data_IF_571691973584
#
_entry.id   IF_571691973584
#
_cell.length_a   1.000
_cell.length_b   1.000
_cell.length_c   1.000
_cell.angle_alpha   90.00
_cell.angle_beta   90.00
_cell.angle_gamma   90.00
#
_symmetry.space_group_name_H-M   'P 1'
#
loop_
_entity.id
_entity.type
_entity.pdbx_description
1 polymer ?
#
# COMPACT_ATOMS: atom_id res chain seq x y z
N UNK A 1 -11.20 -37.67 -16.54
CA UNK A 1 -11.69 -37.78 -15.04
C UNK A 1 -12.45 -36.24 -15.06
N UNK A 2 -13.33 -36.21 -15.76
CA UNK A 2 -14.79 -36.36 -15.08
C UNK A 2 -15.70 -35.17 -14.56
N UNK A 3 -17.03 -34.29 -15.13
CA UNK A 3 -17.29 -33.40 -14.67
C UNK A 3 -18.69 -33.87 -13.36
N UNK A 4 -19.19 -33.16 -12.52
CA UNK A 4 -20.16 -32.68 -12.52
C UNK A 4 -20.86 -31.32 -12.00
N UNK A 5 -21.84 -30.64 -10.86
CA UNK A 5 -21.95 -29.16 -10.73
C UNK A 5 -22.82 -28.87 -9.68
N UNK A 6 -23.35 -27.94 -9.25
CA UNK A 6 -24.56 -27.15 -8.77
C UNK A 6 -24.90 -25.77 -8.64
N UNK A 7 -25.87 -25.63 -8.55
CA UNK A 7 -27.06 -24.71 -8.93
C UNK A 7 -27.93 -23.34 -7.94
N UNK A 8 -26.97 -22.33 -7.32
CA UNK A 8 -26.83 -20.58 -6.95
C UNK A 8 -27.67 -20.27 -7.62
N UNK A 9 -28.12 -18.70 -7.85
CA UNK A 9 -29.24 -17.62 -7.93
C UNK A 9 -28.87 -16.37 -7.77
N UNK A 10 -28.08 -15.38 -8.79
CA UNK A 10 -27.99 -14.10 -8.24
C UNK A 10 -29.00 -13.22 -9.12
N UNK A 11 -30.19 -12.58 -8.06
CA UNK A 11 -31.21 -11.59 -8.74
C UNK A 11 -31.00 -10.59 -9.29
N UNK A 12 -31.31 -10.58 -10.15
CA UNK A 12 -31.31 -8.57 -11.05
C UNK A 12 -30.24 -7.66 -11.41
N UNK A 13 -29.70 -8.00 -12.50
CA UNK A 13 -28.81 -7.23 -13.16
C UNK A 13 -27.59 -6.49 -13.01
N UNK A 14 -27.03 -6.94 -13.34
CA UNK A 14 -25.53 -6.17 -12.76
C UNK A 14 -24.66 -7.07 -14.31
N UNK A 15 -23.96 -5.83 -15.50
CA UNK A 15 -24.13 -6.23 -16.91
C UNK A 15 -22.68 -5.82 -17.50
N UNK A 16 -21.25 -6.22 -16.69
CA UNK A 16 -20.31 -5.66 -17.54
C UNK A 16 -19.87 -7.49 -18.59
N UNK A 17 -19.56 -7.12 -19.24
CA UNK A 17 -19.14 -7.67 -20.40
C UNK A 17 -17.63 -9.08 -20.10
N UNK A 18 -17.71 -9.80 -19.84
CA UNK A 18 -16.60 -11.01 -19.92
C UNK A 18 -16.19 -11.31 -20.83
N UNK A 19 -15.58 -11.35 -22.03
CA UNK A 19 -15.23 -12.02 -23.11
C UNK A 19 -14.09 -13.25 -22.69
N UNK A 20 -13.91 -14.21 -22.80
CA UNK A 20 -13.16 -15.22 -22.55
C UNK A 20 -13.17 -15.96 -23.86
N UNK A 21 -12.05 -15.22 -24.65
CA UNK A 21 -11.40 -16.11 -25.92
C UNK A 21 -10.03 -17.19 -25.74
N UNK A 22 -9.99 -18.47 -25.83
CA UNK A 22 -8.65 -19.01 -25.15
C UNK A 22 -8.69 -19.25 -23.61
N UNK A 23 -7.46 -18.85 -23.29
CA UNK A 23 -7.09 -18.32 -21.81
C UNK A 23 -7.20 -16.62 -21.69
N UNK A 24 -7.71 -15.94 -22.43
CA UNK A 24 -7.41 -14.27 -22.13
C UNK A 24 -9.24 -14.39 -21.89
N UNK A 25 -9.28 -13.74 -20.49
CA UNK A 25 -10.76 -13.26 -20.74
C UNK A 25 -10.59 -11.45 -20.24
N UNK A 26 -11.54 -10.84 -21.62
CA UNK A 26 -11.24 -9.20 -21.56
C UNK A 26 -12.78 -8.77 -20.81
N UNK A 27 -12.45 -8.17 -19.50
CA UNK A 27 -13.44 -7.50 -18.82
C UNK A 27 -13.62 -5.95 -19.29
N UNK A 28 -15.43 -5.99 -19.69
CA UNK A 28 -15.49 -4.42 -20.06
C UNK A 28 -16.12 -3.91 -18.95
N UNK A 29 -15.44 -2.51 -18.57
CA UNK A 29 -16.54 -1.95 -17.91
C UNK A 29 -17.86 -1.19 -18.00
N UNK A 30 -19.10 -0.91 -17.46
CA UNK A 30 -19.89 -1.03 -17.81
C UNK A 30 -20.68 0.65 -18.74
N UNK A 31 -19.96 1.50 -18.03
CA UNK A 31 -19.96 2.80 -18.01
C UNK A 31 -19.34 2.78 -20.08
N UNK A 32 -18.64 2.11 -20.21
CA UNK A 32 -18.07 2.50 -21.83
C UNK A 32 -18.75 1.90 -22.50
N UNK A 33 -20.05 0.67 -22.52
CA UNK A 33 -20.77 -0.23 -23.41
C UNK A 33 -21.55 0.78 -24.31
N UNK A 34 -21.58 0.33 -25.75
CA UNK A 34 -22.28 1.16 -26.42
C UNK A 34 -23.48 0.30 -27.11
N UNK A 35 -24.65 0.78 -26.32
CA UNK A 35 -25.84 0.10 -26.38
C UNK A 35 -25.93 -0.81 -27.72
N UNK A 36 -26.00 -2.19 -27.48
CA UNK A 36 -26.74 -3.11 -28.66
C UNK A 36 -27.72 -3.82 -27.41
N UNK A 37 -28.83 -3.50 -28.14
CA UNK A 37 -30.45 -4.68 -28.00
C UNK A 37 -30.22 -5.67 -28.19
N UNK A 38 -30.32 -6.63 -27.58
CA UNK A 38 -30.17 -8.08 -28.07
C UNK A 38 -30.81 -9.19 -26.65
N UNK A 39 -31.75 -10.21 -26.99
CA UNK A 39 -32.81 -10.60 -26.57
C UNK A 39 -31.90 -11.70 -24.97
N UNK A 40 -33.83 -11.40 -24.48
CA UNK A 40 -33.57 -12.67 -23.18
C UNK A 40 -33.48 -13.95 -23.62
N UNK A 41 -32.92 -14.59 -22.84
CA UNK A 41 -32.60 -15.58 -22.48
C UNK A 41 -32.71 -16.73 -21.00
N UNK A 42 -33.70 -17.29 -20.57
CA UNK A 42 -33.55 -17.58 -19.00
C UNK A 42 -33.15 -17.91 -18.27
N UNK A 43 -32.32 -17.96 -16.99
CA UNK A 43 -31.28 -18.87 -16.67
C UNK A 43 -31.92 -19.91 -16.18
N UNK A 44 -30.49 -20.98 -15.58
CA UNK A 44 -30.79 -22.48 -15.62
C UNK A 44 -29.76 -22.17 -14.36
N UNK A 45 -29.98 -22.71 -13.44
CA UNK A 45 -29.65 -22.11 -11.86
C UNK A 45 -28.26 -22.88 -11.45
N UNK A 46 -27.42 -22.34 -11.52
CA UNK A 46 -25.49 -22.38 -11.61
C UNK A 46 -24.61 -21.31 -10.61
N UNK A 47 -23.56 -21.09 -10.40
CA UNK A 47 -23.02 -21.55 -8.80
C UNK A 47 -21.26 -22.25 -8.62
N UNK A 48 -21.22 -22.57 -7.31
CA UNK A 48 -20.81 -23.04 -6.63
C UNK A 48 -20.11 -22.81 -5.55
N UNK A 49 -20.17 -23.74 -4.12
CA UNK A 49 -19.55 -23.61 -2.90
C UNK A 49 -18.44 -23.32 -2.97
N UNK A 50 -17.78 -22.09 -2.80
CA UNK A 50 -16.55 -21.62 -3.13
C UNK A 50 -15.67 -22.33 -1.95
N UNK A 51 -16.26 -22.95 -0.74
CA UNK A 51 -15.23 -23.15 0.73
C UNK A 51 -14.64 -25.05 0.03
N UNK A 52 -15.36 -25.55 -1.29
CA UNK A 52 -14.68 -26.77 -1.71
C UNK A 52 -13.37 -27.16 -1.86
N UNK A 53 -12.54 -26.40 -1.91
CA UNK A 53 -11.26 -26.65 -2.62
C UNK A 53 -10.15 -25.70 -2.04
N UNK A 54 -9.59 -26.28 -0.84
CA UNK A 54 -8.71 -25.60 0.20
C UNK A 54 -7.13 -25.48 -0.50
N UNK A 55 -6.73 -26.64 -1.96
CA UNK A 55 -5.90 -26.90 -1.67
C UNK A 55 -5.13 -25.95 -3.26
N UNK A 56 -5.74 -25.02 -3.38
CA UNK A 56 -5.14 -24.43 -4.74
C UNK A 56 -4.00 -23.27 -3.67
N UNK A 57 -4.03 -22.99 -2.75
CA UNK A 57 -3.13 -21.51 -2.23
C UNK A 57 -1.86 -23.06 -1.45
N UNK A 58 -1.93 -24.22 -0.85
CA UNK A 58 -1.94 -24.67 0.01
C UNK A 58 -0.28 -25.16 -0.75
N UNK A 59 0.00 -25.47 -1.63
CA UNK A 59 1.14 -26.35 -2.54
C UNK A 59 2.23 -25.10 -3.16
N UNK A 60 1.85 -24.12 -3.18
CA UNK A 60 2.43 -22.83 -3.95
C UNK A 60 3.15 -21.72 -2.77
N UNK A 61 3.09 -21.83 -1.57
CA UNK A 61 3.79 -20.64 -0.33
C UNK A 61 4.65 -21.50 0.01
N UNK A 62 5.76 -20.57 -0.18
CA UNK A 62 7.53 -20.26 0.62
C UNK A 62 7.39 -19.89 2.19
N UNK A 63 6.34 -19.79 2.27
CA UNK A 63 5.99 -19.33 3.66
C UNK A 63 5.27 -20.24 4.89
N UNK A 64 5.88 -21.16 6.00
CA UNK A 64 4.68 -21.41 6.36
C UNK A 64 3.45 -20.76 7.52
N UNK A 65 2.86 -21.78 6.93
CA UNK A 65 1.23 -21.08 8.05
C UNK A 65 1.46 -20.74 9.02
N UNK A 66 1.75 -19.62 9.68
CA UNK A 66 1.66 -19.00 11.61
C UNK A 66 0.32 -19.37 11.46
N UNK A 67 0.34 -20.75 13.52
CA UNK A 67 -0.79 -21.11 13.64
C UNK A 67 -1.78 -20.46 14.06
N UNK A 68 -3.12 -20.48 13.77
CA UNK A 68 -4.38 -19.67 13.68
C UNK A 68 -4.36 -18.81 15.26
N UNK A 69 -4.28 -17.45 15.35
CA UNK A 69 -3.94 -16.99 16.06
C UNK A 69 -3.07 -16.40 16.44
N UNK A 70 -1.41 -17.00 15.87
CA UNK A 70 -0.82 -16.46 15.92
C UNK A 70 0.16 -15.16 15.09
N UNK A 71 0.71 -14.15 16.13
CA UNK A 71 1.36 -13.03 15.16
C UNK A 71 2.12 -13.11 14.06
N UNK A 72 1.35 -13.22 13.03
CA UNK A 72 1.83 -12.94 11.25
C UNK A 72 0.88 -13.65 10.62
N UNK A 73 -0.30 -14.44 11.32
CA UNK A 73 -1.27 -15.08 10.76
C UNK A 73 -2.05 -13.84 10.06
N UNK A 74 -2.60 -13.70 8.71
CA UNK A 74 -4.35 -13.33 8.46
C UNK A 74 -4.93 -14.48 8.88
N UNK A 75 -5.73 -13.51 10.05
CA UNK A 75 -6.84 -14.50 10.23
C UNK A 75 -7.77 -14.19 8.94
N UNK A 76 -8.14 -14.86 8.25
CA UNK A 76 -9.04 -15.98 7.53
C UNK A 76 -10.30 -15.81 7.45
N UNK A 77 -10.92 -14.59 8.18
CA UNK A 77 -12.04 -14.18 8.55
C UNK A 77 -13.09 -14.81 6.92
N UNK A 78 -13.29 -15.46 6.41
CA UNK A 78 -14.22 -16.03 5.45
C UNK A 78 -15.17 -14.18 5.45
N UNK A 79 -15.72 -13.86 3.85
CA UNK A 79 -16.48 -13.06 3.76
C UNK A 79 -17.71 -13.23 5.23
N UNK A 80 -18.00 -12.21 5.37
CA UNK A 80 -19.17 -12.41 6.64
C UNK A 80 -20.34 -12.93 5.24
N UNK A 81 -21.08 -13.81 5.27
CA UNK A 81 -22.36 -14.39 4.55
C UNK A 81 -23.56 -12.93 4.83
N UNK A 82 -24.01 -12.92 3.92
CA UNK A 82 -24.87 -11.55 4.22
C UNK A 82 -25.86 -12.09 5.28
N UNK A 83 -26.30 -11.86 6.03
CA UNK A 83 -27.28 -12.58 6.91
C UNK A 83 -28.60 -12.35 6.59
N UNK A 84 -29.57 -13.58 6.18
CA UNK A 84 -30.64 -14.07 6.08
C UNK A 84 -31.71 -13.52 6.75
N UNK A 85 -31.53 -12.03 6.68
CA UNK A 85 -32.84 -10.88 7.69
C UNK A 85 -33.74 -10.90 6.55
N UNK A 86 -34.94 -10.46 7.42
CA UNK A 86 -36.21 -10.57 6.55
C UNK A 86 -36.20 -8.81 6.08
N UNK A 87 -36.70 -8.52 4.71
CA UNK A 87 -37.02 -7.02 4.62
C UNK A 87 -38.10 -6.37 5.59
N UNK A 88 -38.18 -5.24 6.24
CA UNK A 88 -39.11 -4.59 6.44
C UNK A 88 -39.83 -4.07 5.43
N UNK A 89 -41.16 -3.58 5.79
CA UNK A 89 -42.49 -3.01 4.43
C UNK A 89 -41.48 -1.97 4.27
N UNK A 90 -42.04 -1.57 3.00
CA UNK A 90 -41.61 0.11 2.58
C UNK A 90 -42.76 1.44 3.39
N UNK A 91 -42.18 2.03 3.29
CA UNK A 91 -43.24 3.60 4.33
C UNK A 91 -43.94 4.07 3.09
N UNK A 92 -44.58 4.70 3.36
CA UNK A 92 -45.98 5.48 2.68
C UNK A 92 -45.46 6.58 1.49
N UNK A 93 -46.04 6.38 0.78
CA UNK A 93 -46.10 7.74 -0.80
C UNK A 93 -46.35 9.28 -0.31
N UNK A 94 -45.49 10.17 -0.30
CA UNK A 94 -46.14 11.15 -0.21
C UNK A 94 -45.93 12.13 -1.52
N UNK A 95 -46.84 13.11 -1.52
CA UNK A 95 -47.04 13.31 -3.47
C UNK A 95 -45.91 14.86 -3.26
N UNK A 96 -45.80 14.88 -4.67
CA UNK A 96 -45.14 16.18 -5.33
C UNK A 96 -45.58 17.24 -4.96
N UNK A 97 -44.59 18.22 -4.97
CA UNK A 97 -44.93 19.66 -6.01
C UNK A 97 -43.98 20.35 -6.50
N UNK A 98 -44.82 20.63 -7.93
CA UNK A 98 -43.22 21.59 -8.87
C UNK A 98 -43.59 23.35 -8.77
N UNK A 99 -42.13 23.53 -8.92
CA UNK A 99 -41.67 24.61 -8.94
C UNK A 99 -40.53 24.95 -10.29
N UNK A 100 -40.98 25.27 -11.24
CA UNK A 100 -40.51 25.69 -12.92
C UNK A 100 -39.19 26.60 -12.47
N UNK A 101 -38.29 27.03 -13.36
CA UNK A 101 -38.02 26.76 -14.49
C UNK A 101 -36.87 27.47 -15.20
N UNK A 102 -35.53 26.72 -15.12
CA UNK A 102 -34.48 27.49 -16.45
C UNK A 102 -34.00 26.41 -17.49
N UNK A 103 -33.54 26.54 -18.20
CA UNK A 103 -33.14 25.68 -19.26
C UNK A 103 -31.75 26.07 -19.62
N UNK A 104 -30.70 24.82 -19.33
CA UNK A 104 -29.56 24.99 -20.11
C UNK A 104 -29.26 23.43 -20.30
N UNK A 105 -28.87 23.48 -21.82
CA UNK A 105 -28.72 22.43 -22.49
C UNK A 105 -28.08 20.80 -21.70
N UNK A 106 -29.26 19.79 -21.09
CA UNK A 106 -28.37 19.08 -20.25
C UNK A 106 -27.98 17.64 -21.27
N UNK A 107 -26.65 17.64 -21.41
CA UNK A 107 -26.06 15.89 -21.38
C UNK A 107 -26.25 15.46 -20.12
N UNK A 108 -26.87 15.70 -19.52
CA UNK A 108 -27.17 14.92 -18.36
C UNK A 108 -27.72 13.69 -18.15
N UNK A 109 -28.43 12.80 -19.76
CA UNK A 109 -28.89 11.71 -19.66
C UNK A 109 -28.34 10.45 -19.38
N UNK A 110 -26.80 10.98 -19.70
CA UNK A 110 -25.98 9.02 -19.67
C UNK A 110 -25.41 9.31 -18.05
N UNK A 111 -25.09 10.65 -17.56
CA UNK A 111 -24.25 10.38 -16.00
C UNK A 111 -25.93 10.00 -15.07
N UNK A 112 -26.77 10.17 -15.00
CA UNK A 112 -28.03 10.14 -14.62
C UNK A 112 -28.07 8.28 -14.11
N UNK A 113 -27.83 7.70 -15.01
CA UNK A 113 -27.67 5.91 -15.59
C UNK A 113 -26.63 5.40 -14.86
N UNK A 114 -25.54 5.89 -15.34
CA UNK A 114 -24.08 5.22 -14.63
C UNK A 114 -23.62 5.29 -13.25
N UNK A 115 -24.26 5.99 -12.15
CA UNK A 115 -23.68 5.47 -11.04
C UNK A 115 -24.51 3.95 -10.06
N UNK A 116 -23.58 3.19 -9.23
CA UNK A 116 -23.57 2.29 -8.37
C UNK A 116 -24.30 1.20 -9.42
N UNK A 117 -23.28 0.98 -10.04
CA UNK A 117 -23.26 -0.65 -10.30
C UNK A 117 -21.43 -1.48 -9.99
N UNK A 118 -21.41 -2.25 -8.62
CA UNK A 118 -20.28 -2.98 -8.79
C UNK A 118 -19.71 -3.82 -9.72
N UNK A 119 -18.77 -3.75 -10.50
CA UNK A 119 -18.05 -4.29 -11.71
C UNK A 119 -17.37 -5.43 -10.75
N UNK A 120 -17.50 -5.53 -9.54
CA UNK A 120 -15.98 -6.59 -8.42
C UNK A 120 -16.27 -7.95 -9.04
N UNK A 121 -17.95 -8.27 -9.06
CA UNK A 121 -18.06 -9.61 -9.35
C UNK A 121 -17.80 -10.48 -10.72
N UNK A 122 -17.93 -9.73 -11.53
CA UNK A 122 -17.60 -9.73 -13.21
C UNK A 122 -15.76 -10.02 -13.03
N UNK A 123 -14.88 -8.97 -12.70
CA UNK A 123 -13.74 -9.28 -12.35
C UNK A 123 -13.26 -10.50 -11.74
N UNK A 124 -13.95 -10.77 -10.41
CA UNK A 124 -13.56 -12.45 -9.34
C UNK A 124 -13.90 -13.32 -10.60
N UNK A 125 -14.95 -13.51 -11.33
CA UNK A 125 -15.21 -14.34 -12.26
C UNK A 125 -14.08 -14.41 -13.09
N UNK A 126 -13.74 -13.15 -14.18
CA UNK A 126 -12.62 -12.94 -14.55
C UNK A 126 -11.61 -14.06 -13.94
N UNK A 127 -10.49 -13.50 -13.09
CA UNK A 127 -9.82 -14.30 -12.27
C UNK A 127 -10.28 -15.73 -11.73
N UNK A 128 -11.09 -16.36 -11.42
CA UNK A 128 -11.74 -17.66 -11.51
C UNK A 128 -11.44 -17.99 -13.08
N UNK A 129 -12.13 -17.63 -13.93
CA UNK A 129 -12.01 -18.39 -15.37
C UNK A 129 -10.71 -18.27 -16.13
N UNK A 130 -9.62 -17.19 -15.72
CA UNK A 130 -8.75 -16.87 -16.67
C UNK A 130 -7.21 -16.48 -15.96
N UNK A 131 -7.21 -16.80 -14.60
CA UNK A 131 -6.16 -16.55 -13.03
C UNK A 131 -4.70 -17.64 -13.48
N UNK A 132 -4.87 -18.72 -13.97
CA UNK A 132 -4.16 -19.51 -14.45
C UNK A 132 -3.48 -19.65 -15.94
N UNK A 133 -2.62 -20.16 -16.01
CA UNK A 133 -2.08 -19.80 -17.16
C UNK A 133 -2.78 -18.79 -18.47
N UNK A 134 -3.02 -17.93 -18.05
CA UNK A 134 -4.43 -16.62 -18.59
C UNK A 134 -4.41 -15.46 -18.58
N UNK A 135 -4.39 -14.85 -19.21
CA UNK A 135 -4.51 -13.51 -19.25
C UNK A 135 -5.92 -12.09 -19.10
N UNK A 136 -5.54 -11.85 -17.85
CA UNK A 136 -6.95 -10.66 -17.69
C UNK A 136 -7.01 -9.15 -18.10
N UNK A 137 -7.54 -9.05 -19.07
CA UNK A 137 -7.43 -7.64 -19.50
C UNK A 137 -8.87 -6.89 -19.10
N UNK A 138 -8.41 -5.95 -18.28
CA UNK A 138 -9.02 -4.69 -18.52
C UNK A 138 -8.91 -3.50 -19.70
N UNK A 139 -9.37 -4.28 -21.07
CA UNK A 139 -9.05 -4.13 -22.46
C UNK A 139 -7.73 -3.99 -23.30
N UNK A 140 -7.97 -4.76 -24.50
CA UNK A 140 -6.73 -4.46 -25.01
C UNK A 140 -5.30 -5.49 -24.98
N UNK A 141 -4.98 -6.98 -25.36
CA UNK A 141 -4.32 -7.27 -25.84
C UNK A 141 -2.97 -6.97 -25.07
N UNK A 142 -2.03 -8.23 -24.67
CA UNK A 142 -1.75 -9.49 -24.69
C UNK A 142 -0.83 -10.28 -23.47
N UNK A 143 -1.18 -11.51 -23.31
CA UNK A 143 -0.45 -12.45 -22.96
C UNK A 143 -0.05 -12.41 -21.21
N UNK A 144 0.11 -13.30 -20.47
CA UNK A 144 -0.08 -13.57 -18.75
C UNK A 144 0.29 -12.59 -18.05
N UNK A 145 -0.88 -11.51 -17.84
CA UNK A 145 -0.74 -10.04 -16.66
C UNK A 145 -2.15 -9.84 -16.76
N UNK A 146 -2.26 -9.18 -15.88
CA UNK A 146 -3.24 -8.12 -15.31
C UNK A 146 -2.59 -6.87 -15.87
N UNK A 147 -3.73 -6.72 -17.10
CA UNK A 147 -3.58 -5.43 -18.05
C UNK A 147 -4.63 -4.47 -17.46
N UNK A 148 -4.53 -3.09 -17.02
CA UNK A 148 -5.28 -2.11 -16.24
C UNK A 148 -5.03 -1.03 -17.29
N UNK A 149 -6.14 -0.77 -18.55
CA UNK A 149 -6.12 -0.04 -19.35
C UNK A 149 -6.95 1.15 -19.06
N UNK A 150 -7.68 1.51 -17.86
CA UNK A 150 -8.14 2.68 -17.45
C UNK A 150 -8.12 2.69 -15.66
N UNK A 151 -9.45 3.37 -15.29
CA UNK A 151 -9.62 3.83 -14.00
C UNK A 151 -10.56 2.77 -13.00
N UNK A 152 -9.81 2.38 -12.01
CA UNK A 152 -10.07 1.94 -10.60
C UNK A 152 -11.09 2.49 -9.39
N UNK A 153 -12.10 3.40 -9.19
CA UNK A 153 -12.83 4.21 -8.67
C UNK A 153 -12.84 3.21 -7.18
N UNK A 154 -12.48 3.68 -6.06
CA UNK A 154 -13.12 3.46 -4.86
C UNK A 154 -14.31 4.46 -4.38
N UNK A 155 -15.40 3.72 -4.79
CA UNK A 155 -16.38 4.55 -4.62
C UNK A 155 -16.83 5.05 -3.18
N UNK A 156 -17.22 6.12 -2.79
CA UNK A 156 -17.55 7.02 -1.49
C UNK A 156 -19.31 7.12 -1.47
N UNK A 157 -19.77 6.49 -1.85
CA UNK A 157 -21.49 6.75 -2.44
C UNK A 157 -21.88 6.04 -0.96
N UNK A 158 -21.61 4.79 -1.03
CA UNK A 158 -21.24 3.79 0.11
C UNK A 158 -20.23 3.28 0.98
N UNK A 159 -20.15 3.89 1.85
CA UNK A 159 -18.66 3.14 2.29
C UNK A 159 -18.88 2.42 2.96
N UNK A 160 -19.96 2.24 3.76
CA UNK A 160 -20.31 0.71 4.84
C UNK A 160 -20.16 -0.40 3.66
N UNK A 161 -21.22 -0.32 2.61
CA UNK A 161 -20.57 -1.34 2.02
C UNK A 161 -19.52 -1.81 1.49
N UNK A 162 -18.51 -1.08 1.05
CA UNK A 162 -17.25 -0.83 0.59
C UNK A 162 -16.39 -1.32 1.35
N UNK A 163 -16.50 -0.83 2.63
CA UNK A 163 -15.81 -1.72 3.97
C UNK A 163 -16.10 -2.83 3.77
N UNK A 164 -17.46 -3.24 4.19
CA UNK A 164 -17.83 -4.58 4.22
C UNK A 164 -17.38 -5.58 2.92
N UNK A 165 -16.78 -5.01 1.83
CA UNK A 165 -16.19 -6.08 0.93
C UNK A 165 -14.35 -5.79 0.63
N UNK A 166 -14.35 -5.10 1.25
CA UNK A 166 -12.80 -4.67 1.84
C UNK A 166 -12.26 -5.75 2.47
N UNK A 167 -10.70 -6.70 2.01
CA UNK A 167 -9.98 -7.68 2.94
C UNK A 167 -9.65 -7.22 4.23
N UNK A 168 -9.44 -8.31 5.19
CA UNK A 168 -8.79 -7.42 6.59
C UNK A 168 -7.51 -7.80 6.14
N UNK A 169 -6.90 -6.80 6.81
CA UNK A 169 -4.49 -7.21 6.76
C UNK A 169 -4.87 -6.44 8.54
N UNK A 170 -4.16 -7.83 9.06
CA UNK A 170 -3.52 -7.78 10.31
C UNK A 170 -2.90 -6.76 10.90
N UNK A 171 -1.91 -6.43 9.85
CA UNK A 171 -0.75 -5.41 9.96
C UNK A 171 -1.45 -3.97 10.43
N UNK A 172 -1.17 -3.28 11.62
CA UNK A 172 -1.37 -2.13 12.26
C UNK A 172 -3.54 -2.17 12.62
N UNK A 173 -4.16 -3.29 12.14
CA UNK A 173 -5.75 -3.29 12.29
C UNK A 173 -6.36 -2.67 11.13
N UNK A 174 -5.70 -2.82 9.43
CA UNK A 174 -6.02 -2.40 8.55
C UNK A 174 -7.03 -3.64 7.80
N UNK A 175 -7.60 -2.54 6.56
CA UNK A 175 -7.91 -3.40 5.56
C UNK A 175 -7.75 -2.98 4.39
N UNK A 176 -7.74 -3.57 3.02
CA UNK A 176 -7.45 -3.40 1.80
C UNK A 176 -8.48 -3.73 1.01
N UNK A 177 -8.63 -2.15 -0.64
CA UNK A 177 -9.22 -2.20 -1.15
C UNK A 177 -9.49 -3.10 -2.14
N UNK A 178 -8.01 -3.30 -2.52
CA UNK A 178 -7.35 -4.34 -3.80
C UNK A 178 -6.80 -5.28 -3.10
N UNK A 179 -6.54 -6.64 -3.19
CA UNK A 179 -5.83 -8.30 -2.83
C UNK A 179 -5.49 -8.40 -4.21
N UNK A 180 -3.92 -8.47 -3.40
CA UNK A 180 -3.56 -9.39 -5.45
C UNK A 180 -2.26 -10.21 -4.50
N UNK A 181 -2.30 -11.73 -5.24
CA UNK A 181 -1.05 -12.43 -4.64
C UNK A 181 -1.02 -13.41 -5.77
N UNK A 182 0.03 -14.10 -5.92
CA UNK A 182 0.16 -15.10 -6.96
C UNK A 182 1.73 -15.69 -7.23
N UNK A 183 1.91 -16.51 -8.13
CA UNK A 183 3.28 -16.76 -8.82
C UNK A 183 3.69 -16.52 -9.98
N UNK A 184 4.55 -15.51 -10.30
CA UNK A 184 5.37 -15.51 -11.77
C UNK A 184 4.32 -14.62 -12.53
N UNK A 185 3.69 -13.41 -11.72
CA UNK A 185 2.16 -12.75 -12.29
C UNK A 185 2.80 -11.05 -12.31
N UNK A 186 2.50 -10.70 -13.60
CA UNK A 186 2.68 -9.26 -13.80
C UNK A 186 1.47 -8.35 -13.94
N UNK A 187 1.40 -7.13 -13.16
CA UNK A 187 0.09 -5.98 -13.53
C UNK A 187 0.70 -4.83 -13.83
N UNK A 188 -0.02 -4.68 -15.14
CA UNK A 188 0.77 -3.81 -16.26
C UNK A 188 -0.37 -2.22 -16.41
N UNK A 189 0.01 -1.30 -15.93
CA UNK A 189 -1.02 -0.18 -16.35
C UNK A 189 -0.58 0.65 -17.43
N UNK A 190 0.23 0.43 -18.46
CA UNK A 190 0.86 1.01 -19.47
C UNK A 190 0.62 2.82 -19.74
N UNK A 191 0.64 3.18 -18.21
CA UNK A 191 0.69 4.82 -18.30
C UNK A 191 -0.79 5.50 -18.48
N UNK A 192 -1.68 4.54 -18.13
CA UNK A 192 -3.32 4.69 -18.50
C UNK A 192 -4.23 4.38 -16.71
N UNK A 193 -3.13 3.33 -16.28
CA UNK A 193 -3.93 2.58 -14.68
C UNK A 193 -4.24 3.35 -14.13
N UNK A 194 -5.09 3.72 -13.34
CA UNK A 194 -5.49 5.13 -12.40
C UNK A 194 -6.09 4.50 -11.41
N UNK A 195 -5.43 3.82 -10.40
CA UNK A 195 -6.41 3.40 -9.07
C UNK A 195 -7.00 5.13 -8.25
N UNK A 196 -8.11 5.20 -8.35
CA UNK A 196 -8.62 6.61 -7.66
C UNK A 196 -9.20 6.29 -5.88
N UNK A 197 -8.52 6.33 -5.12
CA UNK A 197 -9.22 6.11 -4.30
C UNK A 197 -10.15 7.25 -2.93
N UNK A 198 -10.32 8.35 -3.94
CA UNK A 198 -11.34 9.22 -3.48
C UNK A 198 -11.11 10.11 -2.10
N UNK A 199 -9.91 10.03 -1.92
CA UNK A 199 -9.69 10.47 -0.76
C UNK A 199 -9.86 9.44 0.74
N UNK A 200 -9.77 10.14 1.73
CA UNK A 200 -9.68 9.24 3.02
C UNK A 200 -11.31 9.36 3.71
N UNK A 201 -12.09 8.35 2.79
CA UNK A 201 -13.63 7.72 3.09
C UNK A 201 -12.73 6.20 3.22
N UNK A 202 -13.64 5.97 4.65
CA UNK A 202 -13.05 4.35 4.53
C UNK A 202 -11.84 3.90 5.01
N UNK A 203 -10.93 4.85 4.25
CA UNK A 203 -9.28 4.45 4.64
C UNK A 203 -8.85 2.55 4.24
N UNK A 204 -9.28 2.41 3.74
CA UNK A 204 -8.62 0.99 3.53
C UNK A 204 -7.20 1.30 2.82
N UNK A 205 -6.26 0.39 2.81
CA UNK A 205 -4.80 0.62 1.60
C UNK A 205 -5.44 0.22 0.25
N UNK A 206 -4.83 0.95 -0.75
CA UNK A 206 -5.63 1.10 -2.45
C UNK A 206 -5.68 -0.36 -2.84
N UNK A 207 -3.55 -0.83 -2.81
CA UNK A 207 -3.44 -1.94 -3.57
C UNK A 207 -2.33 -3.18 -1.88
N UNK A 208 -2.62 -4.27 -1.72
CA UNK A 208 -1.84 -5.18 -1.15
C UNK A 208 -1.58 -6.09 -2.00
N UNK A 209 0.27 -6.42 -2.01
CA UNK A 209 0.31 -7.07 -2.49
C UNK A 209 0.38 -8.59 -1.14
N UNK A 210 -0.03 -9.66 -1.36
CA UNK A 210 0.29 -10.55 -0.21
C UNK A 210 0.17 -12.13 -0.38
N UNK A 211 1.29 -12.53 -0.14
CA UNK A 211 1.77 -14.03 -0.90
C UNK A 211 2.23 -14.36 -2.43
N UNK A 212 2.57 -13.05 -2.59
CA UNK A 212 3.16 -12.65 -4.13
C UNK A 212 4.31 -13.47 -4.25
N UNK A 213 5.31 -14.20 -4.88
CA UNK A 213 6.39 -14.49 -5.54
C UNK A 213 6.53 -13.91 -6.95
N UNK A 214 7.83 -13.32 -7.00
CA UNK A 214 7.89 -12.98 -8.60
C UNK A 214 7.10 -12.33 -9.09
N UNK A 215 6.45 -10.54 -8.38
CA UNK A 215 5.70 -10.23 -9.14
C UNK A 215 6.16 -8.78 -9.79
N UNK A 216 5.65 -8.43 -10.53
CA UNK A 216 5.93 -7.32 -11.52
C UNK A 216 4.78 -6.41 -11.56
N UNK A 217 5.09 -5.33 -10.92
CA UNK A 217 4.02 -4.26 -11.08
C UNK A 217 4.94 -2.95 -11.74
N UNK A 218 3.67 -2.45 -12.90
CA UNK A 218 4.84 -1.56 -13.55
C UNK A 218 3.66 -0.29 -14.28
N UNK A 219 4.01 0.75 -14.08
CA UNK A 219 3.10 2.02 -15.37
C UNK A 219 1.69 2.02 -14.66
N UNK A 220 1.40 2.01 -13.69
CA UNK A 220 0.24 2.29 -12.25
C UNK A 220 0.19 3.45 -12.00
N UNK A 221 -0.69 4.51 -11.94
CA UNK A 221 -1.15 5.71 -11.24
C UNK A 221 -1.95 5.30 -9.67
N UNK A 222 -1.58 6.23 -8.54
CA UNK A 222 -2.73 6.38 -7.98
C UNK A 222 -2.63 7.89 -7.47
N UNK A 223 -4.26 8.11 -7.44
CA UNK A 223 -4.39 9.31 -6.79
C UNK A 223 -5.62 9.17 -5.58
N UNK A 224 -5.24 10.04 -4.69
CA UNK A 224 -6.18 10.16 -3.77
C UNK A 224 -6.37 9.55 -2.60
N UNK A 225 -5.43 8.45 -2.67
CA UNK A 225 -5.80 7.17 -1.53
C UNK A 225 -6.36 7.18 -0.37
N UNK A 226 -6.77 6.31 0.12
CA UNK A 226 -7.60 6.11 1.23
C UNK A 226 -6.66 6.44 2.24
N UNK A 227 -6.08 5.19 2.74
CA UNK A 227 -4.70 5.28 3.47
C UNK A 227 -3.37 5.15 2.70
N UNK A 228 -2.17 4.14 2.61
CA UNK A 228 -1.70 3.81 2.37
C UNK A 228 -1.65 3.67 0.42
N UNK A 229 -0.90 4.19 -0.31
CA UNK A 229 -1.04 3.64 -2.24
C UNK A 229 -1.41 1.69 -2.20
N UNK A 230 0.12 1.60 -1.77
CA UNK A 230 0.21 0.31 -1.87
C UNK A 230 1.04 -0.18 -0.21
N UNK A 231 0.46 -2.00 -0.23
CA UNK A 231 1.24 -2.44 1.22
C UNK A 231 1.96 -3.85 0.41
N UNK A 232 2.93 -4.30 0.53
CA UNK A 232 3.76 -5.82 0.66
C UNK A 232 3.95 -6.17 1.61
N UNK A 233 3.11 -7.77 1.58
CA UNK A 233 3.29 -8.25 3.08
C UNK A 233 3.15 -10.25 2.32
N UNK A 234 4.20 -10.81 3.29
CA UNK A 234 4.57 -12.02 2.92
C UNK A 234 4.87 -12.44 1.97
N UNK A 235 5.51 -11.73 0.99
CA UNK A 235 5.75 -11.48 -0.45
C UNK A 235 7.54 -11.68 -0.74
N UNK A 236 8.09 -12.61 -1.96
CA UNK A 236 9.10 -12.39 -2.24
C UNK A 236 9.14 -12.21 -3.65
N UNK A 237 10.57 -11.39 -3.67
CA UNK A 237 10.52 -10.64 -5.33
C UNK A 237 9.57 -10.13 -5.96
N UNK A 238 9.44 -9.09 -5.51
CA UNK A 238 8.50 -8.41 -5.55
C UNK A 238 9.12 -6.49 -6.46
N UNK A 239 9.10 -6.78 -7.75
CA UNK A 239 9.52 -5.13 -8.83
C UNK A 239 8.24 -4.43 -8.75
N UNK A 240 8.81 -3.46 -8.27
CA UNK A 240 7.32 -2.08 -8.62
C UNK A 240 7.92 -0.87 -9.25
N UNK A 241 7.80 -0.62 -10.64
CA UNK A 241 8.34 0.37 -11.01
C UNK A 241 7.89 1.35 -12.50
N UNK A 242 8.25 2.71 -12.69
CA UNK A 242 7.40 3.44 -13.22
C UNK A 242 5.71 3.22 -12.44
N UNK A 243 5.87 4.15 -11.40
CA UNK A 243 4.74 4.53 -10.68
C UNK A 243 4.77 5.89 -10.04
N UNK A 244 3.21 6.80 -10.34
CA UNK A 244 2.99 7.85 -9.57
C UNK A 244 2.02 7.98 -9.03
N UNK A 245 2.25 8.06 -7.67
CA UNK A 245 1.85 7.69 -6.52
C UNK A 245 1.30 9.51 -5.97
N UNK A 246 -0.03 9.94 -5.61
CA UNK A 246 0.07 11.88 -5.19
C UNK A 246 -1.54 11.42 -4.44
N UNK A 247 -1.30 11.69 -3.36
CA UNK A 247 -2.23 12.27 -2.39
C UNK A 247 -2.66 14.12 -1.76
N UNK A 248 -3.32 14.37 -2.41
CA UNK A 248 -3.59 15.86 -1.58
C UNK A 248 -4.18 16.53 -1.22
N UNK A 249 -4.74 17.14 0.23
CA UNK A 249 -5.69 17.96 0.38
C UNK A 249 -5.30 19.58 0.20
N UNK A 250 -6.87 19.74 -0.36
CA UNK A 250 -7.26 21.11 -0.33
C UNK A 250 -8.39 21.70 0.28
N UNK A 251 -8.34 21.14 2.01
CA UNK A 251 -9.06 21.36 2.92
C UNK A 251 -8.24 22.03 3.76
N UNK A 252 -8.80 22.25 5.02
CA UNK A 252 -8.07 22.46 6.62
C UNK A 252 -7.52 21.04 6.94
N UNK A 253 -7.93 19.75 6.70
CA UNK A 253 -7.60 18.63 7.16
C UNK A 253 -6.43 18.36 6.12
N UNK A 254 -5.19 17.77 6.80
CA UNK A 254 -4.29 17.02 5.99
C UNK A 254 -4.33 16.05 5.67
N UNK A 255 -4.36 15.22 4.12
CA UNK A 255 -3.47 14.01 4.02
C UNK A 255 -2.72 13.52 5.21
N UNK A 256 -3.16 12.57 5.64
CA UNK A 256 -2.50 11.58 6.70
C UNK A 256 -2.44 9.96 6.10
N UNK A 257 -1.24 9.38 6.76
CA UNK A 257 -0.82 7.77 6.45
C UNK A 257 -1.42 7.55 4.86
N UNK A 258 -0.63 8.45 3.83
CA UNK A 258 -0.63 8.35 2.68
C UNK A 258 0.54 7.71 1.98
N UNK A 259 1.57 6.82 2.88
CA UNK A 259 2.25 6.56 2.23
C UNK A 259 2.68 5.68 0.86
N UNK A 260 3.37 5.94 0.42
CA UNK A 260 3.90 5.67 -1.05
C UNK A 260 3.28 3.97 -1.05
N UNK A 261 4.58 3.01 -0.57
CA UNK A 261 4.74 1.43 -0.08
C UNK A 261 4.75 1.26 1.22
N UNK A 262 4.15 0.44 1.49
CA UNK A 262 4.77 0.04 2.41
C UNK A 262 5.04 -1.86 2.56
N UNK A 263 6.32 -2.12 3.32
CA UNK A 263 6.25 -3.54 3.24
C UNK A 263 6.61 -4.36 4.90
N UNK A 264 6.05 -5.08 4.87
CA UNK A 264 5.97 -6.25 6.04
C UNK A 264 6.44 -7.43 6.01
N UNK A 265 7.28 -8.66 6.58
CA UNK A 265 6.92 -10.03 6.18
C UNK A 265 7.35 -10.19 5.18
N UNK A 266 8.41 -9.11 4.33
CA UNK A 266 8.91 -9.89 3.00
C UNK A 266 10.30 -9.35 2.57
N UNK A 267 10.30 -9.81 1.43
CA UNK A 267 11.87 -10.10 0.94
C UNK A 267 12.15 -9.52 -0.49
N UNK A 268 13.40 -9.40 -0.75
CA UNK A 268 13.93 -8.60 -2.33
C UNK A 268 12.65 -7.92 -3.40
N UNK A 269 12.68 -6.51 -2.42
CA UNK A 269 11.51 -5.56 -3.26
C UNK A 269 11.66 -4.24 -3.25
N UNK A 270 11.16 -3.25 -3.82
CA UNK A 270 11.64 -2.06 -4.26
C UNK A 270 10.55 -0.95 -3.53
N UNK A 271 10.51 -0.38 -2.12
CA UNK A 271 9.80 1.11 -2.11
C UNK A 271 10.03 1.53 -0.51
N UNK A 272 9.07 2.41 -0.65
CA UNK A 272 9.41 3.41 0.63
C UNK A 272 8.59 2.76 1.86
N UNK A 273 8.73 2.63 2.28
CA UNK A 273 8.46 2.43 3.86
C UNK A 273 8.40 1.39 4.86
N UNK A 274 9.96 0.70 4.95
CA UNK A 274 10.13 -0.92 5.67
C UNK A 274 9.63 -1.00 7.19
N UNK A 275 8.92 -1.95 7.32
CA UNK A 275 8.42 -2.43 8.40
C UNK A 275 8.89 -3.69 8.78
N UNK A 276 8.87 -4.23 10.22
CA UNK A 276 9.55 -5.27 10.84
C UNK A 276 9.43 -6.77 9.47
N UNK A 277 10.49 -7.68 9.71
CA UNK A 277 10.72 -8.75 9.39
C UNK A 277 10.65 -8.28 7.68
N UNK A 278 11.06 -7.33 7.02
CA UNK A 278 11.48 -7.33 5.86
C UNK A 278 13.06 -7.14 5.21
N UNK A 279 13.79 -7.79 4.49
CA UNK A 279 14.92 -7.91 4.35
C UNK A 279 15.22 -7.69 2.56
N UNK A 280 16.26 -7.60 2.31
CA UNK A 280 16.32 -7.75 0.95
C UNK A 280 16.01 -6.36 0.17
N UNK A 281 15.88 -4.88 0.71
CA UNK A 281 15.08 -4.20 0.00
C UNK A 281 15.75 -3.03 -1.16
N UNK A 282 15.65 -2.58 -1.87
CA UNK A 282 16.01 -2.03 -3.02
C UNK A 282 15.49 -0.97 -3.63
N UNK A 283 15.80 0.77 -3.04
CA UNK A 283 14.76 1.66 -3.80
C UNK A 283 15.67 2.64 -4.38
N UNK A 284 15.55 2.80 -5.85
CA UNK A 284 16.06 3.71 -6.44
C UNK A 284 15.40 4.73 -7.26
N UNK A 285 16.13 5.56 -7.72
CA UNK A 285 15.39 6.47 -8.42
C UNK A 285 14.22 7.17 -7.74
N UNK A 286 14.16 7.33 -6.92
CA UNK A 286 12.78 8.05 -6.16
C UNK A 286 12.32 9.50 -6.07
N UNK A 287 11.72 10.28 -6.64
CA UNK A 287 11.46 11.48 -6.24
C UNK A 287 10.03 11.62 -5.37
N UNK A 288 10.34 11.98 -4.17
CA UNK A 288 9.25 12.12 -3.17
C UNK A 288 9.31 14.18 -3.13
N UNK A 289 7.89 14.14 -2.51
CA UNK A 289 7.46 15.43 -1.89
C UNK A 289 6.72 15.37 -1.10
N UNK A 290 6.49 16.14 -0.12
CA UNK A 290 5.86 16.36 1.32
C UNK A 290 5.53 15.33 2.19
N UNK A 291 6.95 14.34 1.88
CA UNK A 291 7.13 13.32 2.82
C UNK A 291 7.47 12.18 3.83
N UNK A 292 7.51 11.61 4.68
CA UNK A 292 8.18 11.11 5.32
C UNK A 292 9.55 10.73 5.13
N UNK A 293 10.08 10.83 3.71
CA UNK A 293 11.33 10.16 3.47
C UNK A 293 11.70 8.53 2.96
N UNK A 294 12.65 8.37 2.95
CA UNK A 294 13.18 6.89 2.85
C UNK A 294 12.88 6.27 4.60
N UNK A 295 11.77 5.92 5.03
CA UNK A 295 12.10 5.06 5.92
C UNK A 295 11.87 3.81 6.55
N UNK A 296 13.34 3.08 7.17
CA UNK A 296 12.88 2.13 8.22
C UNK A 296 12.41 2.20 9.36
N UNK A 297 10.81 1.55 9.55
CA UNK A 297 10.18 1.45 10.60
C UNK A 297 8.62 2.05 9.98
N UNK A 298 7.53 1.87 11.25
CA UNK A 298 8.01 2.19 12.73
C UNK A 298 8.37 0.44 13.49
N UNK A 299 8.81 -0.35 14.08
CA UNK A 299 9.86 -1.39 14.22
C UNK A 299 9.92 -1.73 15.93
N UNK A 300 9.20 -2.91 15.99
CA UNK A 300 9.63 -3.07 17.96
C UNK A 300 8.20 -2.50 17.85
N UNK A 301 6.82 -2.58 18.22
CA UNK A 301 5.95 -2.07 18.54
C UNK A 301 5.44 -3.28 19.24
N UNK A 302 5.72 -4.62 19.54
CA UNK A 302 5.42 -5.60 20.20
C UNK A 302 7.05 -5.94 21.35
N UNK A 303 6.50 -5.19 22.42
CA UNK A 303 7.84 -5.39 23.08
C UNK A 303 8.05 -6.91 23.50
N UNK A 304 7.04 -7.93 23.40
CA UNK A 304 7.67 -9.31 23.38
C UNK A 304 7.96 -9.96 22.42
N UNK A 305 8.22 -9.40 21.35
CA UNK A 305 8.05 -9.73 20.01
C UNK A 305 9.64 -8.71 19.00
N UNK A 306 10.65 -9.79 19.09
CA UNK A 306 11.37 -8.90 18.26
C UNK A 306 11.19 -9.34 16.61
N UNK A 307 11.33 -7.53 15.91
CA UNK A 307 10.71 -7.36 14.60
C UNK A 307 12.35 -6.87 14.19
N UNK A 308 12.47 -7.89 13.04
CA UNK A 308 14.33 -7.34 12.52
C UNK A 308 14.12 -6.89 10.88
N UNK A 309 14.67 -5.99 10.80
CA UNK A 309 15.18 -5.66 9.51
C UNK A 309 16.88 -5.77 8.68
N UNK A 310 17.01 -6.08 7.58
CA UNK A 310 17.98 -6.97 7.41
C UNK A 310 18.32 -6.56 5.98
N UNK A 311 19.62 -5.96 5.35
CA UNK A 311 20.27 -5.71 4.10
C UNK A 311 18.79 -4.58 3.22
N UNK A 312 18.90 -3.12 3.75
CA UNK A 312 18.17 -2.27 3.27
C UNK A 312 18.91 -1.27 2.01
N UNK A 313 18.72 -0.91 0.93
CA UNK A 313 19.54 -0.20 0.14
C UNK A 313 18.74 0.80 -0.38
N UNK A 314 18.89 2.44 -0.19
CA UNK A 314 17.88 3.57 -0.95
C UNK A 314 19.32 4.24 -1.76
N UNK A 315 18.92 4.69 -3.11
CA UNK A 315 19.78 5.10 -3.43
C UNK A 315 19.06 6.44 -5.00
N UNK A 316 19.85 7.26 -5.10
CA UNK A 316 19.17 8.07 -6.18
C UNK A 316 18.11 8.65 -5.78
N UNK A 317 18.13 9.32 -4.43
CA UNK A 317 16.55 9.90 -4.19
C UNK A 317 16.70 11.30 -4.11
N UNK A 318 15.24 11.95 -4.57
CA UNK A 318 15.34 12.91 -4.64
C UNK A 318 14.30 13.52 -3.45
N UNK A 319 14.13 14.15 -2.44
CA UNK A 319 13.15 15.12 -1.81
C UNK A 319 12.73 16.70 -1.75
N UNK A 320 11.76 16.89 -1.74
CA UNK A 320 11.40 18.35 -1.65
C UNK A 320 10.33 18.07 -0.36
N UNK A 321 10.58 19.84 0.04
CA UNK A 321 9.05 20.03 1.34
C UNK A 321 9.01 18.74 2.50
N UNK A 322 9.82 17.51 2.35
CA UNK A 322 9.72 16.44 3.22
C UNK A 322 9.89 16.42 4.97
N UNK A 323 9.30 15.81 5.68
CA UNK A 323 9.22 15.75 6.88
C UNK A 323 10.89 15.50 7.23
N UNK A 324 11.16 14.44 6.79
CA UNK A 324 12.93 13.42 6.82
C UNK A 324 12.97 13.45 5.62
N UNK A 325 14.28 12.88 5.46
CA UNK A 325 15.36 12.28 4.25
C UNK A 325 15.65 10.95 4.24
N UNK A 326 16.11 10.75 5.50
CA UNK A 326 16.53 9.06 5.86
C UNK A 326 16.24 9.17 7.18
N UNK A 327 15.08 8.48 7.53
CA UNK A 327 14.67 7.99 8.61
C UNK A 327 14.80 6.47 9.55
N UNK A 328 15.14 6.33 10.43
CA UNK A 328 15.24 5.33 11.04
C UNK A 328 13.84 5.08 12.69
N UNK A 329 13.08 4.30 12.77
CA UNK A 329 12.04 4.53 13.16
C UNK A 329 11.55 3.62 14.23
N UNK A 330 12.14 3.49 15.59
CA UNK A 330 11.70 2.15 16.22
C UNK A 330 10.52 2.73 17.59
N UNK A 331 9.57 1.57 18.05
CA UNK A 331 9.61 1.70 19.62
C UNK A 331 10.42 0.48 20.26
N UNK A 332 10.28 1.50 21.80
CA UNK A 332 11.37 0.95 22.79
C UNK A 332 10.78 -0.73 23.15
N UNK A 333 11.38 -1.57 21.65
CA UNK A 333 11.40 -2.96 21.73
C UNK A 333 12.07 -3.80 21.46
N UNK A 334 12.31 -4.95 20.93
CA UNK A 334 13.72 -5.97 20.92
C UNK A 334 13.64 -5.98 19.17
N UNK A 335 14.51 -7.05 18.54
CA UNK A 335 15.15 -7.14 17.80
C UNK A 335 16.03 -6.63 16.93
N UNK A 336 16.28 -6.23 15.58
CA UNK A 336 17.16 -5.48 14.90
C UNK A 336 16.72 -4.47 14.10
N UNK A 337 17.76 -3.28 13.60
CA UNK A 337 18.03 -2.94 11.94
C UNK A 337 19.09 -3.09 11.62
N UNK A 338 20.03 -3.89 10.40
CA UNK A 338 21.04 -3.57 9.85
C UNK A 338 21.69 -4.32 8.73
N UNK A 339 22.59 -3.52 8.51
CA UNK A 339 23.24 -3.69 7.25
C UNK A 339 22.09 -2.46 6.31
N UNK A 340 21.70 -1.24 6.43
CA UNK A 340 20.90 -0.16 5.80
C UNK A 340 22.26 0.96 5.05
N UNK A 341 21.70 0.93 3.87
CA UNK A 341 22.65 2.25 3.12
C UNK A 341 21.25 3.35 2.66
N UNK A 342 21.32 4.68 3.11
CA UNK A 342 21.19 5.63 2.33
C UNK A 342 22.32 6.40 1.32
N UNK A 343 22.12 6.25 0.15
CA UNK A 343 22.92 6.55 -1.14
C UNK A 343 22.51 7.62 -1.89
N UNK A 344 23.61 8.50 -2.66
CA UNK A 344 23.16 9.63 -3.51
C UNK A 344 22.23 10.37 -3.10
N UNK A 345 21.89 10.99 -2.38
CA UNK A 345 20.49 11.58 -1.86
C UNK A 345 20.35 13.10 -1.73
N UNK A 346 19.68 13.38 -2.44
CA UNK A 346 19.53 15.25 -2.53
C UNK A 346 18.44 15.67 -2.05
N UNK A 347 18.25 16.26 -1.50
CA UNK A 347 17.03 17.02 -0.79
C UNK A 347 16.49 18.78 -0.67
N UNK A 348 15.37 18.85 -0.77
CA UNK A 348 15.22 20.83 -0.58
C UNK A 348 13.95 20.94 0.70
N UNK A 349 14.47 21.91 2.06
CA UNK A 349 13.50 22.41 2.49
C UNK A 349 12.71 20.81 3.52
N UNK A 350 13.55 20.24 4.31
CA UNK A 350 13.72 18.72 4.82
C UNK A 350 13.62 18.98 6.19
N UNK A 351 12.23 19.28 7.45
CA UNK A 351 12.36 19.30 8.37
C UNK A 351 13.63 18.76 9.28
N UNK A 352 13.78 17.10 9.33
CA UNK A 352 14.95 16.52 9.77
C UNK A 352 15.36 15.59 8.96
N UNK A 353 16.45 15.87 8.16
CA UNK A 353 16.93 15.42 7.16
C UNK A 353 17.64 13.63 7.37
N UNK A 354 18.47 14.09 8.44
CA UNK A 354 18.79 12.67 8.75
C UNK A 354 18.20 12.26 10.26
N UNK A 355 17.34 11.42 10.66
CA UNK A 355 16.55 11.01 11.94
C UNK A 355 16.56 9.40 12.45
N UNK A 356 16.99 9.48 13.44
CA UNK A 356 17.17 7.92 14.06
C UNK A 356 16.84 8.08 15.77
N UNK A 357 15.76 7.25 15.74
CA UNK A 357 14.97 7.90 17.06
C UNK A 357 14.63 5.88 17.43
N UNK A 358 15.10 5.88 18.95
CA UNK A 358 14.66 4.59 19.47
C UNK A 358 13.50 4.26 20.39
N UNK A 359 12.79 5.52 20.17
CA UNK A 359 11.05 5.40 20.21
C UNK A 359 10.73 6.72 19.41
N UNK A 360 8.92 6.20 19.46
CA UNK A 360 8.34 7.11 18.61
C UNK A 360 7.25 7.81 19.62
N UNK A 361 6.79 8.90 18.65
CA UNK A 361 5.45 9.40 19.07
C UNK A 361 6.10 10.07 21.18
N UNK A 362 4.37 9.99 22.00
CA UNK A 362 4.62 9.89 22.99
C UNK A 362 5.18 9.29 24.02
N UNK A 363 6.24 8.07 23.42
CA UNK A 363 6.59 7.37 24.22
C UNK A 363 7.47 7.82 25.37
N UNK A 364 7.73 8.02 26.27
CA UNK A 364 9.00 8.46 27.74
C UNK A 364 9.75 7.13 27.70
N UNK A 365 10.84 7.39 27.94
CA UNK A 365 12.17 6.16 28.42
C UNK A 365 12.20 5.36 27.52
N UNK A 366 13.27 5.96 26.26
CA UNK A 366 13.58 5.75 24.93
C UNK A 366 14.80 4.82 25.16
N UNK A 367 16.04 5.21 25.90
CA UNK A 367 16.68 4.65 26.83
C UNK A 367 16.64 3.20 27.13
N UNK A 368 15.20 2.85 26.87
CA UNK A 368 14.88 1.48 27.56
C UNK A 368 14.26 0.12 26.41
N UNK A 369 14.91 1.20 25.17
CA UNK A 369 14.70 0.05 24.25
C UNK A 369 16.03 -1.17 23.83
N UNK A 370 15.80 -2.12 23.70
CA UNK A 370 16.65 -3.38 23.46
C UNK A 370 16.99 -3.93 22.17
N UNK A 371 15.87 -2.79 21.22
CA UNK A 371 16.48 -3.13 19.61
C UNK A 371 17.53 -2.50 19.01
N UNK A 372 18.39 -3.22 18.45
CA UNK A 372 19.56 -2.56 18.31
C UNK A 372 19.90 -2.48 16.79
N UNK A 373 20.18 -0.87 16.50
CA UNK A 373 20.24 -0.39 15.32
C UNK A 373 22.03 -0.56 14.67
N UNK A 374 22.41 -1.22 13.79
CA UNK A 374 23.99 -1.71 13.33
C UNK A 374 24.26 -1.91 12.01
N UNK A 375 25.49 -1.29 11.57
CA UNK A 375 25.71 -1.25 10.12
C UNK A 375 25.05 -0.32 8.88
N UNK A 376 24.98 0.58 9.55
CA UNK A 376 23.81 2.04 8.78
C UNK A 376 25.41 3.04 8.24
N UNK A 377 24.86 3.02 6.90
CA UNK A 377 25.73 3.88 5.45
C UNK A 377 24.61 5.06 5.25
N UNK A 378 25.43 6.07 5.27
CA UNK A 378 25.15 7.46 4.81
C UNK A 378 26.17 8.09 3.82
N UNK A 379 26.09 7.94 2.49
CA UNK A 379 26.60 8.29 1.02
C UNK A 379 26.09 9.07 0.64
N UNK A 380 27.55 10.68 0.21
CA UNK A 380 26.85 12.04 -1.04
C UNK A 380 25.27 11.85 -0.03
N UNK A 381 25.09 12.13 1.55
CA UNK A 381 23.53 13.12 1.63
C UNK A 381 23.71 14.35 1.31
N UNK A 382 22.79 14.63 0.24
CA UNK A 382 23.19 16.66 0.36
C UNK A 382 21.48 17.04 0.31
N UNK A 383 22.02 18.34 0.82
CA UNK A 383 20.44 18.90 0.39
C UNK A 383 20.28 19.78 1.80
N UNK A 384 18.92 20.53 1.72
CA UNK A 384 18.52 22.26 2.44
C UNK A 384 17.61 21.61 3.38
N UNK A 385 18.04 21.81 4.69
CA UNK A 385 17.32 21.35 5.89
C UNK A 385 16.17 22.88 5.92
N UNK A 386 15.28 22.95 6.36
CA UNK A 386 13.89 23.75 6.63
C UNK A 386 14.36 24.75 8.15
N UNK A 387 15.24 23.76 9.28
CA UNK A 387 15.56 24.59 10.67
C UNK A 387 17.25 24.21 10.70
N UNK A 388 17.62 24.27 11.41
CA UNK A 388 19.12 24.00 11.80
C UNK A 388 19.17 22.70 12.23
N UNK A 389 19.17 21.96 12.60
CA UNK A 389 19.14 20.96 12.79
C UNK A 389 19.39 19.76 11.36
N UNK A 390 20.31 19.04 10.91
CA UNK A 390 20.93 18.34 9.66
C UNK A 390 20.92 17.03 9.93
N UNK A 391 20.87 16.74 11.17
CA UNK A 391 20.78 15.34 11.54
C UNK A 391 20.52 15.41 13.50
N UNK A 392 19.75 14.35 13.83
CA UNK A 392 19.13 13.90 15.16
C UNK A 392 19.12 12.10 14.92
N UNK A 393 20.35 11.86 15.99
CA UNK A 393 20.97 10.51 16.30
C UNK A 393 20.81 10.08 18.02
N UNK A 394 19.46 9.54 17.94
CA UNK A 394 19.13 9.01 19.26
C UNK A 394 19.05 7.75 19.54
N UNK A 395 19.94 6.88 19.93
CA UNK A 395 19.87 5.80 20.08
C UNK A 395 19.70 5.17 21.83
N UNK A 396 18.62 4.11 21.77
CA UNK A 396 19.04 3.65 23.28
C UNK A 396 20.33 3.91 24.14
N UNK A 397 20.46 3.60 25.29
CA UNK A 397 21.88 3.55 26.15
C UNK A 397 22.06 2.21 26.67
N UNK A 398 20.33 1.27 26.44
CA UNK A 398 20.84 -0.44 26.73
C UNK A 398 20.77 -0.90 25.16
N UNK A 399 20.57 -0.26 24.30
CA UNK A 399 21.04 -1.13 22.98
C UNK A 399 21.91 -0.07 21.90
N UNK A 400 22.74 0.72 22.58
CA UNK A 400 23.89 1.76 21.71
C UNK A 400 23.83 1.44 19.95
N UNK A 401 23.80 2.29 19.37
CA UNK A 401 23.71 2.07 17.82
C UNK A 401 25.41 1.81 17.74
N UNK A 402 25.57 0.86 16.21
CA UNK A 402 26.80 0.48 16.49
C UNK A 402 27.10 0.13 14.88
N UNK A 403 28.67 0.32 14.23
CA UNK A 403 28.62 0.53 13.12
C UNK A 403 28.24 1.40 12.34
N UNK A 404 27.91 2.91 12.59
CA UNK A 404 27.35 3.69 11.61
C UNK A 404 28.60 4.67 11.03
N UNK A 405 28.53 4.58 9.63
CA UNK A 405 28.94 4.99 8.71
C UNK A 405 28.87 6.58 7.81
N UNK A 406 29.23 7.54 7.92
CA UNK A 406 28.52 8.61 7.15
C UNK A 406 29.93 9.26 6.46
N UNK A 407 29.77 9.20 5.02
CA UNK A 407 30.78 9.83 4.03
C UNK A 407 29.88 10.74 2.73
N UNK A 408 30.65 12.03 2.69
CA UNK A 408 29.78 12.84 1.51
C UNK A 408 28.70 14.02 2.25
N UNK A 409 28.39 13.91 3.37
CA UNK A 409 27.29 14.34 4.23
C UNK A 409 27.57 16.35 4.07
N UNK A 410 26.86 17.14 3.15
CA UNK A 410 26.35 18.46 3.14
C UNK A 410 25.22 18.78 2.94
N UNK A 411 24.63 19.07 4.90
CA UNK A 411 23.42 19.64 5.09
C UNK A 411 23.26 20.83 5.44
N UNK A 412 22.87 22.47 4.24
CA UNK A 412 23.02 23.71 4.85
C UNK A 412 21.33 23.45 5.51
N UNK A 413 21.67 24.63 6.24
CA UNK A 413 20.10 25.08 6.62
C UNK A 413 19.59 26.11 5.58
N UNK A 414 19.06 25.84 5.40
CA UNK A 414 17.66 26.92 4.72
C UNK A 414 17.55 28.31 4.79
N UNK A 415 17.58 28.41 5.87
CA UNK A 415 17.37 29.88 6.61
C UNK A 415 19.09 30.20 6.97
N UNK A 416 20.41 30.07 6.22
CA UNK A 416 21.14 30.41 6.44
C UNK A 416 22.16 30.17 8.53
N UNK A 417 21.52 29.01 8.77
CA UNK A 417 22.14 28.75 10.51
C UNK A 417 22.86 28.11 10.19
N UNK A 418 24.28 27.98 11.29
CA UNK A 418 25.06 27.38 11.43
C UNK A 418 24.13 25.45 11.96
N UNK A 419 24.62 24.22 10.74
CA UNK A 419 23.92 23.41 11.01
C UNK A 419 24.12 22.35 12.68
N UNK A 420 23.09 22.04 13.16
CA UNK A 420 23.47 21.02 14.05
C UNK A 420 23.22 19.87 13.94
N UNK A 421 24.21 18.65 14.57
CA UNK A 421 24.21 17.41 14.30
C UNK A 421 23.85 16.62 15.80
N UNK A 422 23.04 16.18 16.17
CA UNK A 422 22.73 15.92 17.86
C UNK A 422 22.78 14.16 17.30
N UNK A 423 23.91 13.83 18.41
CA UNK A 423 23.95 12.42 18.48
C UNK A 423 23.83 11.98 20.22
N UNK A 424 23.47 11.01 20.48
CA UNK A 424 23.52 10.30 22.06
C UNK A 424 23.34 8.63 21.23
N UNK A 425 24.26 8.01 22.38
CA UNK A 425 24.63 6.58 21.94
C UNK A 425 24.95 5.19 21.39
N UNK A 426 25.51 6.35 20.11
CA UNK A 426 26.65 5.75 19.31
C UNK A 426 28.13 5.26 19.62
N UNK A 427 28.12 3.94 19.41
CA UNK A 427 29.38 3.28 19.75
C UNK A 427 30.42 4.36 18.83
N UNK A 428 31.62 4.47 19.12
CA UNK A 428 32.99 4.83 18.12
C UNK A 428 32.18 5.67 17.79
N UNK A 429 31.97 6.77 18.07
CA UNK A 429 30.85 7.61 17.29
C UNK A 429 32.40 9.15 16.64
N UNK A 430 32.97 9.03 17.43
CA UNK A 430 34.47 9.65 16.43
C UNK A 430 34.70 9.37 15.47
N UNK A 431 34.72 7.62 15.40
CA UNK A 431 35.58 7.27 13.71
C UNK A 431 33.93 6.62 12.57
N UNK A 432 33.16 7.45 13.16
CA UNK A 432 31.50 7.61 12.42
C UNK A 432 31.82 8.25 11.30
N UNK A 433 32.46 9.36 10.63
CA UNK A 433 32.52 10.13 9.80
C UNK A 433 31.54 11.41 10.45
N UNK A 434 30.82 11.23 11.13
CA UNK A 434 29.62 12.51 11.13
C UNK A 434 30.40 13.58 12.48
N UNK A 435 30.72 14.55 12.35
CA UNK A 435 31.02 15.52 13.48
C UNK A 435 29.40 15.97 14.37
N UNK A 436 29.47 15.34 15.26
CA UNK A 436 28.53 15.11 16.51
C UNK A 436 28.42 16.90 17.46
N UNK A 437 27.69 18.10 17.10
CA UNK A 437 27.55 19.24 17.62
C UNK A 437 26.74 19.22 19.33
N UNK A 438 26.34 18.54 19.66
CA UNK A 438 25.65 18.17 21.12
C UNK A 438 24.93 17.19 21.33
N UNK A 439 24.62 17.06 22.42
CA UNK A 439 23.55 15.38 22.50
C UNK A 439 22.40 15.10 21.57
N UNK A 440 21.76 14.48 21.13
CA UNK A 440 20.41 14.19 20.86
C UNK A 440 19.64 14.01 22.02
N UNK A 441 18.30 14.23 22.15
CA UNK A 441 17.19 14.10 23.43
C UNK A 441 16.52 13.21 23.29
N UNK A 442 16.61 12.29 23.94
CA UNK A 442 15.85 10.96 23.47
C UNK A 442 14.11 11.56 23.88
N UNK A 443 13.56 12.97 24.28
CA UNK A 443 11.95 13.11 24.66
C UNK A 443 11.48 14.52 23.90
#
# INVERSE_FOLDING_TARGET
>A
MRLLPLALVLSTTAWAAVVKTRSTCVVTPLSNTPARSIGTVAPADRDVDPEAEPDIWADLDPFADPPPGAPGALGYYPRPEPSKGSSPPPPPRVGAQRGKNTLVPKDSALEARQKNIDDTPQMLDAFKQCGKDGTIIFKERTNCSIEIHGTFVWSADNIQYWLSKSFSVTYAGRSTAWLFGSRDVSMRGFGKALFNGNGQNGRPISLTVWRGMNIFINGITWRQAQFWHTFVSHSQNVTMTNLDMNTASNSQWKAVNTDGTDTWNSKDIDCISVKGNSTNIYVNNVTCYSSGGMCVGSIGSNAGQPDYVDNVVFENVRLFDSSNAAWIKTYPGMGHVKNITFRNTHFDNVNQPVYVTSCIYSYSDCDSSRLGITDVRWENITGTSRYNVAAGIHCSSQAPCDKFQFSGIDIKSLKGRTPKILCSNIKNQASSGLQCTGPCPGS
#
